data_IF_289891215434
#
_entry.id   IF_289891215434
#
_cell.length_a   1.000
_cell.length_b   1.000
_cell.length_c   1.000
_cell.angle_alpha   90.00
_cell.angle_beta   90.00
_cell.angle_gamma   90.00
#
_symmetry.space_group_name_H-M   'P 1'
#
loop_
_entity.id
_entity.type
_entity.pdbx_description
1 polymer ?
#
# COMPACT_ATOMS: atom_id res chain seq x y z
N UNK A 1 -24.69 -15.26 27.58
CA UNK A 1 -25.41 -14.08 26.60
C UNK A 1 -24.95 -12.73 26.21
N UNK A 2 -23.41 -12.66 26.94
CA UNK A 2 -23.32 -11.05 26.89
C UNK A 2 -22.09 -11.21 25.43
N UNK A 3 -22.04 -12.39 25.14
CA UNK A 3 -20.53 -12.17 23.63
C UNK A 3 -21.79 -11.89 22.23
N UNK A 4 -22.30 -12.62 22.03
CA UNK A 4 -23.42 -12.64 21.08
C UNK A 4 -24.32 -11.29 20.88
N UNK A 5 -24.20 -10.49 22.35
CA UNK A 5 -24.93 -9.31 21.95
C UNK A 5 -23.80 -8.53 21.46
N UNK A 6 -22.79 -8.14 22.00
CA UNK A 6 -21.48 -7.32 22.04
C UNK A 6 -21.48 -6.92 20.47
N UNK A 7 -21.47 -8.82 19.90
CA UNK A 7 -20.63 -8.97 18.89
C UNK A 7 -22.10 -7.57 17.49
N UNK A 8 -23.47 -8.25 17.95
CA UNK A 8 -24.68 -7.74 16.82
C UNK A 8 -24.57 -6.34 17.26
N UNK A 9 -23.97 -5.41 18.24
CA UNK A 9 -24.16 -4.21 18.24
C UNK A 9 -22.80 -3.46 17.30
N UNK A 10 -22.33 -4.22 16.81
CA UNK A 10 -21.06 -3.67 16.17
C UNK A 10 -21.89 -3.80 14.29
N UNK A 11 -22.22 -4.98 14.25
CA UNK A 11 -23.06 -5.08 12.93
C UNK A 11 -23.41 -3.85 11.94
N UNK A 12 -23.98 -3.12 12.49
CA UNK A 12 -24.48 -1.51 11.93
C UNK A 12 -23.35 -1.16 11.48
N UNK A 13 -22.09 -0.77 12.58
CA UNK A 13 -20.71 -0.08 11.70
C UNK A 13 -19.80 -0.86 11.03
N UNK A 14 -20.00 -1.93 10.99
CA UNK A 14 -19.35 -2.87 10.46
C UNK A 14 -20.34 -2.51 8.49
N UNK A 15 -21.33 -2.69 8.47
CA UNK A 15 -21.99 -3.06 7.93
C UNK A 15 -22.29 -1.15 6.81
N UNK A 16 -22.01 -0.39 7.63
CA UNK A 16 -21.63 1.19 7.08
C UNK A 16 -20.63 1.00 6.74
N UNK A 17 -19.46 0.72 7.47
CA UNK A 17 -18.19 0.92 6.41
C UNK A 17 -18.16 0.34 5.06
N UNK A 18 -18.68 -1.23 4.80
CA UNK A 18 -18.75 -1.88 3.69
C UNK A 18 -19.55 -1.10 3.10
N UNK A 19 -21.00 -0.12 2.79
CA UNK A 19 -21.56 0.74 2.53
C UNK A 19 -20.79 1.86 1.80
N UNK A 20 -19.80 2.08 2.94
CA UNK A 20 -19.24 3.46 2.57
C UNK A 20 -17.89 3.15 1.28
N UNK A 21 -17.47 2.06 1.77
CA UNK A 21 -16.25 1.66 0.65
C UNK A 21 -16.67 1.30 -0.72
N UNK A 22 -18.17 0.43 -0.54
CA UNK A 22 -18.60 0.59 -1.92
C UNK A 22 -19.02 1.56 -2.58
N UNK A 23 -19.61 2.70 -2.02
CA UNK A 23 -19.53 3.67 -2.82
C UNK A 23 -18.23 4.59 -3.18
N UNK A 24 -17.62 4.64 -2.40
CA UNK A 24 -16.46 5.15 -2.78
C UNK A 24 -15.66 4.41 -3.93
N UNK A 25 -16.09 2.47 -3.82
CA UNK A 25 -15.47 2.28 -5.15
C UNK A 25 -15.98 2.43 -6.81
N UNK A 26 -17.54 2.83 -6.27
CA UNK A 26 -18.01 3.15 -7.50
C UNK A 26 -17.39 4.58 -8.14
N UNK A 27 -16.99 6.01 -6.91
CA UNK A 27 -17.21 7.03 -7.43
C UNK A 27 -15.45 6.65 -8.44
N UNK A 28 -14.38 5.69 -7.47
CA UNK A 28 -13.56 5.57 -8.18
C UNK A 28 -13.54 5.25 -9.56
N UNK A 29 -14.64 3.89 -10.26
CA UNK A 29 -14.51 3.35 -10.73
C UNK A 29 -15.05 4.31 -12.23
N UNK A 30 -16.33 4.93 -11.78
CA UNK A 30 -16.51 6.50 -12.57
C UNK A 30 -15.40 7.44 -13.03
N UNK A 31 -14.87 7.46 -12.33
CA UNK A 31 -13.35 8.06 -12.71
C UNK A 31 -12.48 7.11 -13.71
N UNK A 32 -11.54 5.87 -13.14
CA UNK A 32 -10.64 5.44 -13.64
C UNK A 32 -10.88 4.96 -14.88
N UNK A 33 -11.90 4.13 -14.94
CA UNK A 33 -12.71 2.89 -15.96
C UNK A 33 -12.21 4.12 -16.94
N UNK A 34 -13.63 4.97 -17.44
CA UNK A 34 -13.49 5.98 -18.60
C UNK A 34 -11.79 6.70 -18.85
N UNK A 35 -11.11 7.07 -17.59
CA UNK A 35 -9.92 7.57 -18.11
C UNK A 35 -9.10 6.01 -19.08
N UNK A 36 -8.90 5.26 -17.95
CA UNK A 36 -8.22 4.21 -18.57
C UNK A 36 -8.22 3.30 -19.89
N UNK A 37 -9.85 3.94 -20.14
CA UNK A 37 -10.70 3.13 -21.59
C UNK A 37 -9.83 4.22 -22.53
N UNK A 38 -9.67 5.55 -21.95
CA UNK A 38 -9.03 6.72 -22.89
C UNK A 38 -8.07 7.05 -23.14
N UNK A 39 -7.13 6.65 -21.78
CA UNK A 39 -5.39 7.31 -22.08
C UNK A 39 -4.75 6.14 -21.77
N UNK A 40 -4.92 5.10 -21.87
CA UNK A 40 -4.72 3.77 -21.59
C UNK A 40 -2.91 3.49 -22.15
N UNK A 41 -2.50 2.98 -21.39
CA UNK A 41 -0.49 2.46 -21.89
C UNK A 41 -1.03 1.63 -22.70
N UNK A 42 -1.80 0.37 -22.18
CA UNK A 42 -1.63 -0.76 -22.48
C UNK A 42 -3.45 -1.22 -22.34
N UNK A 43 -4.64 -1.55 -23.71
CA UNK A 43 -5.72 -1.39 -23.62
C UNK A 43 -6.01 -2.79 -23.15
N UNK A 44 -6.99 -3.39 -22.50
CA UNK A 44 -6.96 -4.43 -21.93
C UNK A 44 -7.85 -4.69 -20.87
N UNK A 45 -8.62 -5.79 -20.33
CA UNK A 45 -9.49 -5.48 -19.21
C UNK A 45 -8.71 -6.98 -18.54
N UNK A 46 -8.09 -6.58 -17.07
CA UNK A 46 -8.35 -7.32 -16.19
C UNK A 46 -9.05 -8.65 -16.57
N UNK A 47 -7.97 -10.30 -16.13
CA UNK A 47 -9.14 -11.21 -16.06
C UNK A 47 -9.97 -11.15 -14.91
N UNK A 48 -11.31 -11.79 -14.77
CA UNK A 48 -12.11 -11.56 -14.22
C UNK A 48 -12.06 -12.33 -13.15
N UNK A 49 -11.08 -13.62 -13.11
CA UNK A 49 -10.12 -13.83 -11.87
C UNK A 49 -9.32 -12.82 -10.85
N UNK A 50 -8.20 -12.08 -11.88
CA UNK A 50 -7.97 -11.20 -10.90
C UNK A 50 -8.57 -9.79 -10.67
N UNK A 51 -9.46 -9.46 -11.50
CA UNK A 51 -10.58 -8.55 -10.86
C UNK A 51 -11.32 -8.92 -9.97
N UNK A 52 -11.87 -10.16 -9.77
CA UNK A 52 -12.15 -11.12 -8.20
C UNK A 52 -11.46 -10.73 -6.98
N UNK A 53 -10.28 -10.99 -7.09
CA UNK A 53 -9.04 -11.26 -6.30
C UNK A 53 -8.74 -9.40 -5.90
N UNK A 54 -8.40 -8.68 -6.66
CA UNK A 54 -8.23 -7.17 -6.31
C UNK A 54 -9.67 -6.79 -5.94
N UNK A 55 -10.78 -7.30 -5.94
CA UNK A 55 -12.18 -6.71 -5.53
C UNK A 55 -12.04 -6.92 -3.75
N UNK A 56 -11.64 -8.22 -3.94
CA UNK A 56 -11.27 -9.11 -2.32
C UNK A 56 -10.45 -8.13 -1.33
N UNK A 57 -9.05 -8.02 -2.18
CA UNK A 57 -8.42 -6.97 -1.48
C UNK A 57 -8.26 -5.84 -1.26
N UNK A 58 -9.30 -4.93 -2.43
CA UNK A 58 -9.74 -3.85 -1.97
C UNK A 58 -10.93 -3.59 -0.46
N UNK A 59 -11.76 -4.28 -0.58
CA UNK A 59 -12.57 -4.75 0.99
C UNK A 59 -11.28 -5.17 2.06
N UNK A 60 -10.36 -6.27 1.96
CA UNK A 60 -9.53 -6.14 2.84
C UNK A 60 -8.67 -5.16 3.31
N UNK A 61 -7.84 -4.47 2.40
CA UNK A 61 -7.26 -3.57 2.64
C UNK A 61 -7.40 -2.40 3.01
N UNK A 62 -8.94 -2.21 2.89
CA UNK A 62 -9.40 -0.98 3.54
C UNK A 62 -10.14 -1.14 5.01
N UNK A 63 -10.70 -2.26 5.36
CA UNK A 63 -11.03 -2.68 6.43
C UNK A 63 -9.68 -3.10 7.91
N UNK A 64 -8.97 -3.98 7.19
CA UNK A 64 -7.94 -4.31 8.45
C UNK A 64 -7.16 -3.23 8.81
N UNK A 65 -6.60 -2.76 8.50
CA UNK A 65 -5.21 -1.75 8.71
C UNK A 65 -6.08 -0.89 10.14
N UNK A 66 -7.47 -0.52 9.57
CA UNK A 66 -7.85 0.49 11.04
C UNK A 66 -7.94 -0.57 12.18
N UNK A 67 -8.18 -1.51 11.82
CA UNK A 67 -8.61 -2.39 13.08
C UNK A 67 -6.53 -3.07 13.66
N UNK A 68 -5.84 -3.56 13.18
CA UNK A 68 -4.53 -4.03 12.52
C UNK A 68 -3.53 -3.04 13.32
N UNK A 69 -3.43 -1.17 12.97
CA UNK A 69 -2.63 -0.44 13.30
C UNK A 69 -3.09 0.21 14.52
N UNK A 70 -4.32 0.17 15.51
CA UNK A 70 -5.22 0.74 16.04
C UNK A 70 -4.12 0.43 17.48
N UNK A 71 -4.01 -0.43 17.99
CA UNK A 71 -3.20 -0.83 19.45
C UNK A 71 -1.18 -0.35 18.58
N UNK A 72 -1.00 -0.66 17.68
CA UNK A 72 0.72 -0.26 17.88
C UNK A 72 0.69 1.25 17.74
N UNK A 73 0.11 1.92 16.73
CA UNK A 73 -0.14 3.39 16.85
C UNK A 73 -0.37 3.79 17.84
N UNK A 74 -1.31 3.56 18.83
CA UNK A 74 -1.52 4.17 20.36
C UNK A 74 -0.29 3.78 21.24
N UNK A 75 0.19 2.65 21.26
CA UNK A 75 1.20 2.32 21.91
C UNK A 75 2.78 3.50 21.68
N UNK A 76 2.96 3.74 20.25
CA UNK A 76 3.55 4.50 19.91
C UNK A 76 3.60 5.64 19.84
N UNK A 77 2.51 6.18 20.27
CA UNK A 77 1.94 8.00 20.56
C UNK A 77 2.23 8.00 21.88
N UNK A 78 2.06 6.61 22.90
CA UNK A 78 2.59 6.68 24.24
C UNK A 78 4.00 7.01 24.31
N UNK A 79 4.70 5.98 23.98
CA UNK A 79 6.15 6.16 23.42
C UNK A 79 6.70 7.21 23.33
N UNK A 80 6.33 7.96 22.46
CA UNK A 80 6.65 8.97 22.06
C UNK A 80 6.62 10.05 22.92
N UNK A 81 5.26 10.36 23.71
CA UNK A 81 5.56 11.23 24.72
C UNK A 81 6.36 11.07 25.86
N UNK A 82 7.09 10.26 26.29
CA UNK A 82 8.03 9.58 26.60
C UNK A 82 9.76 9.57 26.70
N UNK A 83 9.55 9.53 25.36
CA UNK A 83 10.77 9.10 24.57
C UNK A 83 11.33 10.74 24.18
N UNK A 84 10.67 11.87 23.58
CA UNK A 84 10.62 12.87 22.86
C UNK A 84 10.49 13.98 23.79
N UNK A 85 11.41 14.86 23.73
CA UNK A 85 11.36 15.93 24.82
C UNK A 85 10.22 16.88 24.36
N UNK A 86 9.97 17.15 24.99
CA UNK A 86 8.20 17.57 24.82
C UNK A 86 8.32 19.11 23.83
N UNK A 87 9.48 19.63 24.42
CA UNK A 87 10.18 21.01 23.82
C UNK A 87 9.95 20.62 21.99
N UNK A 88 9.97 19.37 21.84
CA UNK A 88 10.09 19.41 20.11
C UNK A 88 8.77 19.18 19.28
N UNK A 89 7.76 18.62 19.91
CA UNK A 89 6.23 18.70 19.45
C UNK A 89 5.68 19.71 20.00
N UNK A 90 6.16 20.57 20.82
CA UNK A 90 5.40 22.07 21.02
C UNK A 90 5.82 23.04 19.92
N UNK A 91 7.58 22.98 19.22
CA UNK A 91 7.82 23.82 18.33
C UNK A 91 6.90 23.38 17.22
N UNK A 92 7.45 21.42 16.94
CA UNK A 92 6.21 21.82 15.80
C UNK A 92 4.78 21.79 15.78
N UNK A 93 3.89 21.98 17.02
CA UNK A 93 2.46 22.37 16.90
C UNK A 93 2.56 23.61 17.05
N UNK A 94 3.57 24.76 16.87
CA UNK A 94 3.49 26.01 17.04
C UNK A 94 3.87 26.52 15.35
N UNK A 95 4.49 25.51 14.67
CA UNK A 95 4.28 25.83 13.01
C UNK A 95 2.60 26.01 12.61
N UNK A 96 2.49 27.33 11.45
CA UNK A 96 1.21 27.42 11.24
C UNK A 96 1.14 26.24 10.26
N UNK A 97 -0.38 26.10 10.46
CA UNK A 97 -0.88 24.93 9.49
C UNK A 97 -0.17 24.19 8.16
N UNK A 98 -0.03 25.21 7.14
CA UNK A 98 0.69 24.84 6.01
C UNK A 98 1.32 24.06 6.25
N UNK A 99 2.73 24.83 7.10
CA UNK A 99 4.09 24.51 7.00
C UNK A 99 3.77 23.04 7.84
N UNK A 100 3.06 22.80 8.50
CA UNK A 100 3.19 21.59 9.58
C UNK A 100 2.29 20.09 8.89
N UNK A 101 1.37 20.63 7.66
CA UNK A 101 1.25 19.88 6.96
C UNK A 101 2.02 19.28 5.54
N UNK A 102 3.09 20.41 5.44
CA UNK A 102 4.10 20.31 4.32
C UNK A 102 4.90 19.53 5.08
N UNK A 103 5.46 19.05 6.05
CA UNK A 103 6.17 18.66 7.16
C UNK A 103 5.94 17.23 7.21
N UNK A 104 4.35 17.12 7.67
CA UNK A 104 3.59 15.53 7.80
C UNK A 104 3.80 15.00 6.95
N UNK A 105 3.98 15.42 5.36
CA UNK A 105 3.52 15.31 4.20
C UNK A 105 5.32 14.51 3.73
N UNK A 106 6.22 15.50 3.69
CA UNK A 106 7.11 15.02 3.42
C UNK A 106 8.11 14.00 4.67
N UNK A 107 8.03 13.89 5.89
CA UNK A 107 8.28 12.85 6.59
C UNK A 107 7.65 11.83 6.65
N UNK A 108 6.21 11.56 6.08
CA UNK A 108 6.02 10.46 6.38
C UNK A 108 6.06 9.84 4.88
N UNK A 109 6.12 10.38 3.94
CA UNK A 109 6.54 10.01 2.58
C UNK A 109 7.94 9.37 3.13
N UNK A 110 8.86 10.16 3.24
CA UNK A 110 10.36 9.30 3.86
C UNK A 110 9.98 8.35 4.55
N UNK A 111 9.28 8.39 5.41
CA UNK A 111 8.96 6.90 6.40
C UNK A 111 8.38 5.70 5.69
N UNK A 112 7.52 6.22 4.56
CA UNK A 112 6.43 5.01 3.25
C UNK A 112 7.71 4.94 2.89
N UNK A 113 8.83 5.60 2.07
CA UNK A 113 9.62 5.05 1.06
C UNK A 113 10.41 3.84 1.96
N UNK A 114 10.99 4.12 2.82
CA UNK A 114 11.82 3.80 3.87
C UNK A 114 11.05 2.13 3.84
N UNK A 115 9.46 2.42 4.56
CA UNK A 115 8.37 0.75 4.31
C UNK A 115 8.63 0.13 3.59
N UNK A 116 8.70 0.61 2.28
CA UNK A 116 8.22 0.43 0.79
C UNK A 116 9.74 -0.38 0.26
N UNK A 117 11.01 0.22 0.91
CA UNK A 117 11.79 -0.30 0.18
C UNK A 117 12.59 -1.51 1.10
N UNK A 118 12.45 -1.29 2.18
CA UNK A 118 12.86 -2.47 2.89
C UNK A 118 11.63 -4.36 2.76
N UNK A 119 10.53 -3.35 2.04
CA UNK A 119 9.60 -4.47 1.51
C UNK A 119 10.24 -5.17 0.25
N UNK A 120 10.75 -4.73 -0.70
CA UNK A 120 11.73 -5.04 -1.89
C UNK A 120 12.68 -5.98 -1.12
N UNK A 121 13.60 -5.31 -0.10
CA UNK A 121 14.88 -6.07 0.18
C UNK A 121 15.42 -6.72 1.29
N UNK A 122 14.34 -6.34 1.98
CA UNK A 122 14.24 -7.74 3.23
C UNK A 122 13.57 -9.06 2.68
N UNK A 123 14.19 -10.07 1.83
CA UNK A 123 13.35 -11.65 1.17
C UNK A 123 11.96 -11.85 2.06
N UNK A 124 12.35 -11.58 3.82
CA UNK A 124 10.88 -11.97 4.30
C UNK A 124 9.97 -11.38 3.77
N UNK A 125 9.98 -9.95 3.88
CA UNK A 125 8.80 -9.19 3.64
C UNK A 125 8.82 -9.20 2.15
N UNK A 126 9.81 -9.51 1.19
CA UNK A 126 9.26 -9.43 -0.17
C UNK A 126 8.18 -10.11 -0.34
N UNK A 127 7.83 -11.51 0.22
CA UNK A 127 7.23 -12.60 0.18
C UNK A 127 5.48 -12.05 -0.03
N UNK A 128 5.02 -11.25 1.39
CA UNK A 128 3.66 -10.20 1.13
C UNK A 128 3.85 -9.36 0.44
N UNK A 129 4.77 -8.00 -0.16
CA UNK A 129 5.07 -7.11 -1.16
C UNK A 129 5.36 -8.04 -2.47
N UNK A 130 5.05 -9.03 -2.82
CA UNK A 130 5.12 -9.67 -4.03
C UNK A 130 4.05 -10.22 -4.67
N UNK A 131 2.84 -9.90 -3.63
CA UNK A 131 1.81 -10.05 -4.12
C UNK A 131 1.11 -8.43 -4.65
N UNK A 132 1.79 -7.48 -4.42
CA UNK A 132 1.74 -6.49 -4.55
C UNK A 132 1.74 -6.18 -6.48
N UNK A 133 2.59 -6.37 -6.20
CA UNK A 133 3.83 -6.72 -7.56
C UNK A 133 3.63 -7.91 -8.74
N UNK A 134 2.20 -8.91 -7.96
CA UNK A 134 1.81 -10.01 -8.93
C UNK A 134 1.20 -9.38 -10.08
N UNK A 135 0.37 -8.82 -10.13
CA UNK A 135 -0.55 -7.87 -11.83
C UNK A 135 0.03 -7.83 -13.01
N UNK A 136 -0.08 -8.85 -13.71
CA UNK A 136 0.61 -8.73 -15.18
C UNK A 136 -0.23 -7.12 -16.17
N UNK A 137 -1.19 -6.63 -15.72
CA UNK A 137 -1.97 -5.21 -15.83
C UNK A 137 -2.29 -4.44 -14.74
N UNK A 138 -1.53 -3.41 -15.32
CA UNK A 138 -1.46 -2.28 -14.37
C UNK A 138 -3.12 -1.70 -14.78
N UNK A 139 -3.84 -1.16 -13.53
CA UNK A 139 -5.37 -0.74 -13.77
C UNK A 139 -5.37 -0.28 -12.15
N UNK A 140 -6.20 1.09 -12.42
CA UNK A 140 -6.36 1.97 -10.39
C UNK A 140 -6.42 0.58 -9.36
N UNK A 141 -7.70 -0.62 -9.52
CA UNK A 141 -7.80 -1.30 -8.53
C UNK A 141 -6.37 -1.82 -7.90
N UNK A 142 -4.98 -2.26 -8.57
CA UNK A 142 -3.79 -2.76 -8.09
C UNK A 142 -3.07 -2.05 -7.10
N UNK A 143 -3.87 -0.91 -6.77
CA UNK A 143 -3.23 -0.09 -5.60
C UNK A 143 -3.33 -0.97 -4.63
N UNK A 144 -4.68 -1.64 -4.41
CA UNK A 144 -4.93 -2.27 -2.90
C UNK A 144 -4.70 -3.77 -2.99
N UNK A 145 -4.27 -4.59 -4.04
CA UNK A 145 -3.89 -5.90 -3.60
C UNK A 145 -2.59 -5.45 -2.92
N UNK A 146 -2.69 -5.46 -1.33
CA UNK A 146 -1.42 -5.92 -1.03
C UNK A 146 -2.24 -6.78 0.38
N UNK A 147 -0.94 -7.57 0.80
CA UNK A 147 -0.95 -8.56 2.25
C UNK A 147 -1.28 -7.53 3.17
N UNK A 148 -1.95 -8.08 4.10
CA UNK A 148 -2.24 -7.45 5.62
C UNK A 148 -0.46 -6.62 6.25
N UNK A 149 -0.07 -7.73 6.20
CA UNK A 149 1.47 -7.68 6.78
C UNK A 149 1.87 -6.49 5.78
N UNK A 150 2.44 -6.22 4.65
CA UNK A 150 2.94 -5.39 3.83
C UNK A 150 2.12 -4.19 3.82
N UNK A 151 0.71 -4.11 4.03
CA UNK A 151 0.20 -2.88 4.21
C UNK A 151 0.28 -2.24 5.86
N UNK A 152 0.47 -3.04 6.40
CA UNK A 152 0.74 -2.82 8.34
C UNK A 152 2.32 -2.25 8.29
N UNK A 153 3.20 -3.31 7.43
CA UNK A 153 4.88 -2.39 7.06
C UNK A 153 5.03 -1.60 7.31
N UNK A 154 4.73 -1.08 5.68
CA UNK A 154 4.82 -0.07 4.81
C UNK A 154 3.65 1.56 5.65
N UNK A 155 2.40 1.03 6.37
CA UNK A 155 1.99 2.43 6.89
C UNK A 155 2.50 2.46 8.21
N UNK A 156 3.06 1.32 9.15
CA UNK A 156 3.88 2.13 10.02
C UNK A 156 4.74 2.64 9.88
N UNK A 157 5.69 2.31 8.91
CA UNK A 157 6.95 3.08 8.62
C UNK A 157 6.80 4.54 8.17
N UNK A 158 5.70 4.91 7.17
CA UNK A 158 5.45 6.12 6.97
C UNK A 158 4.61 6.58 8.46
N UNK A 159 3.63 5.95 8.95
CA UNK A 159 3.29 6.92 10.26
C UNK A 159 4.25 7.33 11.31
N UNK A 160 5.11 6.23 11.64
CA UNK A 160 5.64 5.77 12.81
C UNK A 160 6.57 7.77 13.29
N UNK A 161 7.74 8.13 12.04
CA UNK A 161 8.27 9.77 12.57
C UNK A 161 7.34 10.62 12.58
N UNK A 162 5.98 10.40 12.21
CA UNK A 162 4.86 11.50 12.36
C UNK A 162 4.47 11.61 13.77
N UNK A 163 4.68 10.24 14.82
CA UNK A 163 4.35 10.40 15.99
C UNK A 163 5.38 10.42 16.45
N UNK A 164 5.93 10.04 16.45
CA UNK A 164 7.54 10.60 16.89
C UNK A 164 7.83 11.66 17.13
N UNK A 165 7.60 12.55 15.72
CA UNK A 165 7.76 13.93 16.11
C UNK A 165 6.76 15.01 16.76
N UNK A 166 5.35 14.05 17.20
CA UNK A 166 4.23 15.05 17.22
C UNK A 166 3.11 15.51 16.35
N UNK A 167 3.51 15.39 14.99
CA UNK A 167 3.00 15.72 13.82
C UNK A 167 1.75 14.85 13.78
N UNK A 168 1.71 13.70 14.37
CA UNK A 168 0.52 12.98 14.11
C UNK A 168 0.21 12.88 16.11
N UNK A 169 -1.07 12.44 16.48
CA UNK A 169 -1.55 12.59 17.33
C UNK A 169 -2.99 13.28 18.14
N UNK A 170 -3.52 12.60 19.11
CA UNK A 170 -4.99 12.66 19.82
C UNK A 170 -5.49 14.38 19.89
N UNK A 171 -4.08 15.40 20.09
CA UNK A 171 -4.48 16.41 20.00
C UNK A 171 -5.13 17.01 18.68
N UNK A 172 -6.38 18.14 18.74
CA UNK A 172 -6.81 18.51 17.24
C UNK A 172 -5.90 19.20 16.73
N UNK A 173 -4.73 19.73 16.78
CA UNK A 173 -3.88 19.48 15.97
C UNK A 173 -3.27 18.80 15.46
N UNK A 174 -2.64 17.42 15.89
CA UNK A 174 -2.64 16.67 15.44
C UNK A 174 -2.93 15.58 14.60
N UNK A 175 -4.41 15.99 14.62
CA UNK A 175 -5.33 14.28 13.83
C UNK A 175 -5.70 15.01 12.50
N UNK A 176 -5.26 16.58 12.14
CA UNK A 176 -5.67 16.74 11.21
C UNK A 176 -4.94 16.18 9.74
N UNK A 177 -3.52 16.62 10.37
CA UNK A 177 -2.18 16.00 8.96
C UNK A 177 -2.47 14.74 8.73
N UNK A 178 -2.27 13.76 9.54
CA UNK A 178 -2.34 12.52 9.51
C UNK A 178 -3.85 12.13 8.70
N UNK A 179 -4.93 12.78 8.24
CA UNK A 179 -6.45 12.59 7.91
C UNK A 179 -6.12 12.70 6.85
N UNK A 180 -5.53 14.15 6.54
CA UNK A 180 -5.58 14.40 5.19
C UNK A 180 -4.26 13.79 4.26
N UNK A 181 -3.08 13.39 4.76
CA UNK A 181 -1.67 12.49 4.07
C UNK A 181 -2.87 10.91 3.81
N UNK A 182 -3.81 10.72 4.62
CA UNK A 182 -4.16 9.31 4.40
C UNK A 182 -5.24 9.53 3.32
N UNK A 183 -5.71 10.36 3.26
CA UNK A 183 -7.33 10.66 2.15
C UNK A 183 -6.13 11.22 0.55
N UNK A 184 -5.30 11.58 0.98
CA UNK A 184 -4.62 12.56 -0.35
C UNK A 184 -3.37 11.12 -0.61
N UNK A 185 -3.03 10.41 0.00
CA UNK A 185 -2.62 9.26 -0.75
C UNK A 185 -2.62 7.47 -1.01
N UNK A 186 -3.93 7.65 -0.38
CA UNK A 186 -5.03 7.23 -1.05
C UNK A 186 -5.30 7.48 -2.03
N UNK A 187 -6.09 8.37 -3.10
CA UNK A 187 -6.12 8.86 -4.16
C UNK A 187 -5.43 8.63 -5.06
N UNK A 188 -3.86 9.02 -4.45
CA UNK A 188 -2.52 9.73 -5.25
C UNK A 188 -2.48 8.12 -5.26
N UNK A 189 -2.56 6.75 -4.42
CA UNK A 189 -2.14 5.79 -4.46
C UNK A 189 -2.83 4.82 -5.94
N UNK A 190 -4.27 5.20 -6.11
CA UNK A 190 -4.64 5.11 -7.13
C UNK A 190 -4.71 5.75 -8.53
N UNK A 191 -4.09 6.75 -8.42
CA UNK A 191 -3.54 7.25 -9.53
C UNK A 191 -2.79 6.88 -9.99
N UNK A 192 -1.44 6.39 -9.56
CA UNK A 192 0.13 6.06 -9.88
C UNK A 192 -0.25 4.48 -10.31
N UNK A 193 -1.16 4.09 -9.76
CA UNK A 193 -1.12 2.22 -10.63
C UNK A 193 -2.38 2.38 -11.89
N UNK A 194 -2.60 3.63 -11.98
CA UNK A 194 -3.58 3.55 -13.11
C UNK A 194 -3.17 3.36 -14.17
N UNK A 195 -3.72 2.72 -15.34
CA UNK A 195 -3.68 2.37 -16.68
C UNK A 195 -3.59 3.82 -17.55
N UNK A 196 -3.06 4.92 -16.83
CA UNK A 196 -3.24 6.33 -17.87
C UNK A 196 -1.27 6.37 -18.72
N UNK A 197 -1.96 6.99 -19.48
CA UNK A 197 0.07 7.58 -20.54
C UNK A 197 0.31 8.46 -20.07
N UNK A 198 0.47 8.90 -18.17
CA UNK A 198 0.61 10.31 -17.99
C UNK A 198 1.79 10.26 -17.28
N UNK A 199 2.46 11.06 -18.06
CA UNK A 199 3.83 11.66 -17.51
C UNK A 199 3.79 12.80 -17.51
N UNK A 200 4.92 13.83 -16.60
CA UNK A 200 4.65 15.09 -15.97
C UNK A 200 5.98 15.78 -16.39
N UNK A 201 6.64 15.11 -17.38
CA UNK A 201 7.99 15.80 -17.85
C UNK A 201 9.00 16.00 -16.61
N UNK A 202 9.62 17.07 -16.94
CA UNK A 202 10.33 17.77 -16.02
C UNK A 202 9.67 17.72 -14.08
N UNK A 203 8.77 17.70 -13.95
CA UNK A 203 7.75 17.39 -12.78
C UNK A 203 7.60 16.26 -12.17
N UNK A 204 8.12 15.28 -12.96
CA UNK A 204 8.01 13.99 -12.69
C UNK A 204 9.37 13.28 -11.52
N UNK A 205 10.31 14.60 -11.74
CA UNK A 205 11.49 14.06 -10.83
C UNK A 205 10.82 14.69 -8.94
N UNK A 206 9.61 15.65 -8.97
CA UNK A 206 8.58 15.98 -7.60
C UNK A 206 7.42 15.35 -7.11
N UNK A 207 6.78 14.82 -8.22
CA UNK A 207 5.31 14.52 -8.18
C UNK A 207 5.36 12.88 -8.97
N UNK A 208 5.01 12.24 -8.12
CA UNK A 208 4.89 10.29 -8.61
C UNK A 208 4.02 10.08 -9.87
N UNK A 209 4.13 9.75 -11.21
CA UNK A 209 3.26 9.94 -11.92
C UNK A 209 2.68 8.18 -12.11
N UNK A 210 1.91 7.96 -13.26
CA UNK A 210 1.67 6.30 -13.81
C UNK A 210 2.80 5.68 -14.89
N UNK A 211 3.97 6.80 -15.14
CA UNK A 211 4.56 6.82 -15.86
C UNK A 211 5.70 6.26 -14.88
N UNK A 212 6.22 6.68 -13.48
CA UNK A 212 7.25 6.47 -12.84
C UNK A 212 6.52 5.21 -12.07
N UNK A 213 5.40 5.23 -11.60
CA UNK A 213 5.31 3.93 -10.92
C UNK A 213 5.12 2.34 -11.73
N UNK A 214 4.83 2.91 -13.17
CA UNK A 214 4.82 1.79 -13.76
C UNK A 214 6.38 0.80 -13.61
N UNK A 215 7.17 1.63 -13.90
CA UNK A 215 8.72 1.09 -13.68
C UNK A 215 9.03 0.27 -12.39
N UNK A 216 8.50 0.72 -11.30
CA UNK A 216 8.16 0.18 -9.85
C UNK A 216 7.77 -1.20 -9.77
N UNK A 217 7.03 -1.41 -10.62
CA UNK A 217 5.79 -2.24 -11.04
C UNK A 217 6.79 -3.47 -12.17
N UNK A 218 7.65 -3.00 -13.12
CA UNK A 218 7.83 -3.88 -13.94
C UNK A 218 8.52 -5.38 -13.36
N UNK A 219 8.48 -6.31 -14.80
CA UNK A 219 8.57 -7.71 -13.92
C UNK A 219 10.30 -7.90 -13.92
N UNK A 220 11.04 -7.12 -14.76
CA UNK A 220 12.62 -8.36 -14.34
C UNK A 220 13.52 -6.74 -14.38
N UNK A 221 13.34 -6.02 -14.88
CA UNK A 221 14.06 -4.32 -15.14
C UNK A 221 13.73 -3.20 -13.98
N UNK A 222 14.43 -2.92 -12.98
CA UNK A 222 14.60 -1.95 -12.11
C UNK A 222 13.03 -2.55 -11.49
N UNK A 223 13.01 -3.41 -10.40
CA UNK A 223 11.70 -3.99 -9.78
C UNK A 223 12.29 -3.02 -8.11
N UNK A 224 13.78 -3.37 -7.93
CA UNK A 224 13.85 -2.93 -6.93
C UNK A 224 14.64 -0.98 -7.09
N UNK A 225 13.59 -0.22 -7.74
CA UNK A 225 13.65 1.13 -7.94
C UNK A 225 12.65 1.59 -7.29
N UNK A 226 12.34 3.63 -7.55
CA UNK A 226 10.69 3.97 -7.16
C UNK A 226 10.16 4.12 -6.36
N UNK A 227 10.89 3.74 -4.72
CA UNK A 227 9.23 3.24 -4.34
C UNK A 227 8.79 4.30 -3.37
N UNK A 228 8.91 5.93 -3.81
CA UNK A 228 7.80 6.61 -3.20
C UNK A 228 6.45 6.65 -3.93
N UNK A 229 5.73 6.98 -3.04
CA UNK A 229 4.61 7.03 -3.32
C UNK A 229 3.86 8.16 -4.22
N UNK A 230 4.63 9.46 -3.65
CA UNK A 230 4.10 10.93 -4.00
C UNK A 230 5.16 11.73 -4.31
N UNK A 231 6.29 11.63 -3.42
CA UNK A 231 7.73 12.60 -4.15
C UNK A 231 8.58 11.72 -4.26
N UNK A 232 9.17 11.24 -5.47
CA UNK A 232 10.46 10.51 -6.35
C UNK A 232 11.66 11.09 -6.09
N UNK A 233 11.80 12.54 -5.55
CA UNK A 233 12.49 13.06 -4.43
C UNK A 233 12.97 12.17 -3.81
N UNK A 234 12.82 11.20 -3.35
CA UNK A 234 13.04 10.60 -2.29
C UNK A 234 13.86 9.30 -2.66
N UNK A 235 13.09 8.71 -4.01
CA UNK A 235 14.36 8.24 -4.89
C UNK A 235 15.70 9.01 -5.17
N UNK A 236 15.20 9.90 -5.50
CA UNK A 236 16.71 10.72 -6.15
C UNK A 236 17.59 10.99 -5.05
N UNK A 237 16.87 11.29 -3.55
CA UNK A 237 18.03 11.41 -2.51
C UNK A 237 18.64 10.32 -1.89
N UNK A 238 18.13 9.14 -2.73
CA UNK A 238 18.46 7.65 -1.77
C UNK A 238 18.95 6.64 -3.05
N UNK A 239 18.89 7.16 -4.18
CA UNK A 239 19.64 6.72 -5.60
C UNK A 239 19.10 5.54 -5.98
N UNK A 240 17.93 5.54 -6.03
CA UNK A 240 16.61 4.19 -6.46
C UNK A 240 16.12 5.17 -7.31
N UNK A 241 15.74 6.56 -8.41
CA UNK A 241 15.07 7.11 -9.36
C UNK A 241 15.42 6.28 -10.72
N UNK A 242 14.83 5.81 -11.22
CA UNK A 242 14.73 5.50 -12.62
C UNK A 242 13.67 5.70 -12.57
N UNK A 243 13.82 6.94 -14.00
CA UNK A 243 12.74 7.84 -15.33
C UNK A 243 12.75 7.89 -16.69
N UNK A 244 13.15 6.83 -17.38
CA UNK A 244 13.45 6.87 -18.54
C UNK A 244 12.21 7.10 -19.65
N UNK A 245 11.74 7.72 -20.82
CA UNK A 245 10.60 8.20 -21.26
C UNK A 245 9.66 6.81 -21.53
N UNK A 246 10.59 5.83 -21.71
CA UNK A 246 9.65 4.36 -22.50
C UNK A 246 8.80 4.09 -21.21
N UNK A 247 8.27 2.92 -21.36
CA UNK A 247 7.51 2.31 -20.36
C UNK A 247 8.00 0.72 -20.57
N UNK A 248 8.16 0.42 -19.07
CA UNK A 248 8.33 -1.18 -18.94
C UNK A 248 7.86 -2.21 -19.92
N UNK A 249 8.37 -3.11 -20.15
CA UNK A 249 8.13 -4.37 -21.41
C UNK A 249 7.14 -5.12 -20.47
N UNK A 250 6.86 -5.66 -19.41
CA UNK A 250 6.11 -6.08 -18.84
C UNK A 250 5.89 -5.86 -17.41
N UNK A 251 4.51 -6.05 -16.73
CA UNK A 251 4.77 -6.28 -15.59
C UNK A 251 4.75 -7.35 -14.54
N UNK A 252 4.47 -7.21 -13.27
CA UNK A 252 4.46 -9.01 -12.64
C UNK A 252 5.68 -9.10 -11.95
N UNK A 253 5.58 -9.97 -11.40
CA UNK A 253 6.67 -10.82 -11.24
C UNK A 253 7.07 -12.41 -11.19
N UNK A 254 8.64 -12.52 -10.92
CA UNK A 254 9.00 -14.11 -11.26
C UNK A 254 8.82 -14.76 -9.56
N UNK A 255 8.51 -14.38 -8.94
CA UNK A 255 7.93 -14.72 -7.36
C UNK A 255 6.83 -15.54 -7.99
N UNK A 256 7.10 -17.15 -7.87
CA UNK A 256 5.73 -17.82 -7.78
C UNK A 256 4.80 -17.29 -6.81
N UNK A 257 3.72 -17.08 -7.39
CA UNK A 257 2.74 -16.54 -6.63
C UNK A 257 1.56 -17.74 -6.08
N UNK A 258 0.69 -18.29 -5.46
CA UNK A 258 -0.26 -18.97 -5.29
C UNK A 258 -1.32 -18.83 -6.09
N UNK A 259 -2.22 -19.60 -6.62
CA UNK A 259 -3.04 -18.91 -7.70
C UNK A 259 -4.86 -18.56 -6.88
N UNK A 260 -4.83 -18.97 -5.46
CA UNK A 260 -5.87 -18.85 -5.12
C UNK A 260 -5.60 -17.70 -3.52
N UNK A 261 -6.63 -16.16 -3.70
CA UNK A 261 -6.72 -15.76 -2.71
C UNK A 261 -6.01 -16.08 -1.29
N UNK A 262 -7.18 -17.20 -0.94
CA UNK A 262 -6.88 -17.80 0.04
C UNK A 262 -5.31 -18.29 0.40
N UNK A 263 -4.86 -18.85 -0.18
CA UNK A 263 -3.33 -19.57 -0.56
C UNK A 263 -2.54 -17.90 0.03
N UNK A 264 -3.06 -17.16 -1.20
CA UNK A 264 -2.02 -15.59 -0.98
C UNK A 264 -1.84 -14.90 -0.07
N UNK A 265 -3.23 -15.21 1.14
CA UNK A 265 -3.04 -14.56 2.25
C UNK A 265 -2.48 -15.72 3.39
N UNK A 266 -1.97 -17.31 2.70
CA UNK A 266 -1.44 -18.01 3.89
C UNK A 266 0.20 -18.52 3.96
N UNK A 267 -0.06 -18.67 2.45
CA UNK A 267 1.60 -18.90 1.82
C UNK A 267 2.45 -18.22 2.20
N UNK A 268 2.44 -16.54 2.41
CA UNK A 268 3.54 -16.04 2.87
C UNK A 268 3.97 -16.10 4.37
N UNK A 269 3.27 -16.38 5.01
CA UNK A 269 3.49 -17.09 6.28
C UNK A 269 4.38 -18.25 6.62
N UNK A 270 4.25 -19.15 5.37
CA UNK A 270 4.69 -20.66 5.61
C UNK A 270 6.03 -20.44 5.81
N UNK A 271 7.53 -21.52 6.43
CA UNK A 271 8.54 -21.34 6.19
C UNK A 271 8.74 -22.14 4.57
N UNK A 272 9.68 -21.37 3.79
CA UNK A 272 10.16 -22.08 2.26
C UNK A 272 10.10 -23.55 2.18
N UNK A 273 10.50 -24.08 3.85
CA UNK A 273 10.50 -25.55 3.75
C UNK A 273 9.20 -26.48 3.59
N UNK A 274 8.22 -25.88 4.04
CA UNK A 274 6.77 -26.56 4.29
C UNK A 274 5.89 -26.66 2.90
N UNK A 275 6.26 -25.69 1.76
CA UNK A 275 5.48 -25.99 0.88
C UNK A 275 5.52 -27.46 -0.34
N UNK A 276 6.69 -27.68 -0.25
CA UNK A 276 7.42 -28.56 -1.13
C UNK A 276 6.78 -29.95 -0.76
N UNK A 277 7.18 -30.27 0.85
CA UNK A 277 7.03 -31.59 1.36
C UNK A 277 5.02 -31.93 1.50
N UNK A 278 4.57 -31.51 0.53
CA UNK A 278 2.96 -31.82 0.08
C UNK A 278 3.12 -32.19 -1.11
N UNK A 279 3.70 -31.62 -2.00
CA UNK A 279 3.70 -32.02 -3.37
C UNK A 279 4.44 -33.24 -4.02
N UNK A 280 5.37 -33.39 -2.97
CA UNK A 280 6.53 -34.56 -3.27
C UNK A 280 5.27 -36.09 -2.71
N UNK A 281 4.67 -35.86 -1.76
CA UNK A 281 3.99 -36.61 -1.25
C UNK A 281 2.96 -37.41 -1.97
N UNK A 282 2.03 -36.13 -2.36
CA UNK A 282 1.17 -36.64 -3.54
C UNK A 282 1.48 -37.32 -5.16
N UNK A 283 2.75 -37.00 -5.74
CA UNK A 283 3.40 -37.71 -6.46
C UNK A 283 3.51 -39.34 -6.25
N UNK A 284 4.14 -39.46 -4.89
CA UNK A 284 4.86 -40.88 -4.61
C UNK A 284 3.78 -41.96 -4.30
N UNK A 285 2.21 -41.78 -3.77
CA UNK A 285 1.33 -42.54 -3.43
C UNK A 285 0.60 -43.13 -5.28
N UNK A 286 0.53 -42.18 -6.26
CA UNK A 286 0.22 -42.81 -7.19
C UNK A 286 1.07 -43.55 -8.27
N UNK A 287 2.16 -43.72 -7.69
CA UNK A 287 2.50 -44.52 -8.95
C UNK A 287 3.03 -46.08 -7.71
N UNK A 288 2.05 -46.37 -6.81
CA UNK A 288 2.39 -47.36 -6.26
C UNK A 288 0.92 -47.62 -5.96
N UNK A 289 -0.08 -48.25 -7.15
CA UNK A 289 -1.27 -48.62 -7.48
C UNK A 289 -1.53 -48.80 -8.61
#
# INVERSE_FOLDING_TARGET
MNLIHSLFAHVPAFALSVFRLSVWLVLLAVIFVPLERWLAVRPGRPARADLLSDLAYYFLSSLLPAMLLSVPLSLLALAAQQLVPAAVPAALGALPLAARLALAFVVGEIGFYWGHRLSHEIPWLWRFHAIHHSPEQMYFLVNTRSHPVDTVVTRLCGMLPLYLLGLAGPSAGGSVAPAGLIVLGTIWGFFIHSNLRLRFGALEWLIATPGFHHWHHSRHEFINHNYASMLPLCDKLFGTLHLPPTWPAAYGTDTPLPPTFARQLIEPLRSPGQADGKASKASDMSANK
#
